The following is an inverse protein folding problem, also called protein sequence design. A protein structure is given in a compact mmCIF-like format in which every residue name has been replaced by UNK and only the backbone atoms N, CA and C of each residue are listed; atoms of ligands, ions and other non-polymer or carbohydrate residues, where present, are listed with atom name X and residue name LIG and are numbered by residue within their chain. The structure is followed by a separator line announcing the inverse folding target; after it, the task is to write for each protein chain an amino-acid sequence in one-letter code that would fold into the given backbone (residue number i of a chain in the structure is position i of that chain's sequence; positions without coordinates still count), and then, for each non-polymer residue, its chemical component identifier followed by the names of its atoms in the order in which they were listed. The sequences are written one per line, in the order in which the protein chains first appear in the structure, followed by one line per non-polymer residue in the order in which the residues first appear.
data_IF_033779963268
#
_entry.id   IF_033779963268
#
_cell.length_a   1.000
_cell.length_b   1.000
_cell.length_c   1.000
_cell.angle_alpha   90.00
_cell.angle_beta   90.00
_cell.angle_gamma   90.00
#
_symmetry.space_group_name_H-M   'P 1'
#
loop_
_entity.id
_entity.type
_entity.pdbx_description
1 polymer ?
#
# COMPACT_ATOMS: atom_id res chain seq x y z
N UNK A 1 -5.89 1.10 -4.00
CA UNK A 1 -4.75 1.25 -2.74
C UNK A 1 -4.91 2.52 -2.85
N UNK A 2 -5.17 3.74 -1.68
CA UNK A 2 -5.25 5.25 -1.61
C UNK A 2 -4.32 5.07 -0.74
N UNK A 3 -3.31 6.53 -0.61
CA UNK A 3 -2.28 6.70 -0.05
C UNK A 3 -2.06 8.00 0.13
N UNK A 4 -1.87 8.59 1.21
CA UNK A 4 -1.44 9.52 1.62
C UNK A 4 -0.32 10.06 2.58
N UNK A 5 0.32 11.58 3.18
CA UNK A 5 0.97 11.34 4.27
C UNK A 5 0.11 12.09 5.71
N UNK A 6 0.59 12.16 6.69
CA UNK A 6 -0.25 12.20 8.00
C UNK A 6 0.49 13.91 7.85
N UNK A 7 1.61 14.03 7.26
CA UNK A 7 2.35 15.58 7.40
C UNK A 7 2.34 16.19 6.32
N UNK A 8 1.28 15.73 5.25
CA UNK A 8 0.70 16.56 3.79
C UNK A 8 0.17 17.77 4.43
N UNK A 9 1.21 18.97 3.89
CA UNK A 9 0.45 20.62 4.45
C UNK A 9 -0.78 20.60 3.54
N UNK A 10 -0.96 20.29 2.40
CA UNK A 10 -1.86 20.49 1.71
C UNK A 10 -3.05 19.72 2.03
N UNK A 11 -3.22 18.68 2.78
CA UNK A 11 -4.27 17.97 2.84
C UNK A 11 -4.70 17.52 4.56
N UNK A 12 -5.46 18.54 4.51
CA UNK A 12 -6.20 19.04 6.10
C UNK A 12 -7.06 17.78 6.69
N UNK A 13 -6.74 17.17 7.38
CA UNK A 13 -6.93 16.53 8.40
C UNK A 13 -8.40 15.88 8.18
N UNK A 14 -9.64 16.67 7.87
CA UNK A 14 -10.69 16.42 8.09
C UNK A 14 -11.45 15.54 6.48
N UNK A 15 -9.99 15.65 5.76
CA UNK A 15 -10.34 14.97 4.40
C UNK A 15 -9.82 13.60 4.40
N UNK A 16 -9.05 13.04 5.45
CA UNK A 16 -8.55 12.13 5.81
C UNK A 16 -9.93 11.48 6.42
N UNK A 17 -10.72 11.66 6.11
CA UNK A 17 -12.03 10.75 6.99
C UNK A 17 -12.84 9.77 5.72
N UNK A 18 -12.75 10.57 4.71
CA UNK A 18 -13.53 10.30 2.83
C UNK A 18 -12.69 8.71 3.03
N UNK A 19 -11.21 9.09 2.59
CA UNK A 19 -10.74 7.18 2.12
C UNK A 19 -10.25 6.55 3.20
N UNK A 20 -10.14 7.22 4.86
CA UNK A 20 -10.42 5.91 5.53
C UNK A 20 -12.06 5.38 5.75
N UNK A 21 -13.54 6.02 5.57
CA UNK A 21 -14.94 5.54 5.38
C UNK A 21 -15.06 4.68 4.43
N UNK A 22 -14.04 5.31 3.03
CA UNK A 22 -14.00 4.07 1.71
C UNK A 22 -13.62 2.66 2.23
N UNK A 23 -12.58 3.20 3.18
CA UNK A 23 -11.24 1.25 3.19
C UNK A 23 -12.70 0.29 4.41
N UNK A 24 -12.91 1.66 5.22
CA UNK A 24 -14.05 0.48 6.02
C UNK A 24 -15.37 -0.13 5.50
N UNK A 25 -15.85 0.06 4.25
CA UNK A 25 -16.85 -0.11 3.45
C UNK A 25 -16.81 -0.93 2.37
N UNK A 26 -15.13 -1.01 1.65
CA UNK A 26 -15.36 -2.33 1.20
C UNK A 26 -13.97 -2.67 0.96
N UNK A 27 -14.29 -4.26 0.88
CA UNK A 27 -12.97 -5.17 1.49
C UNK A 27 -12.02 -5.00 0.29
N UNK A 28 -12.20 -4.19 -1.12
CA UNK A 28 -11.00 -4.44 -1.76
C UNK A 28 -10.05 -2.65 -1.62
N UNK A 29 -10.82 -2.11 -0.36
CA UNK A 29 -10.04 -0.71 -0.86
C UNK A 29 -8.96 -0.80 0.28
N UNK A 30 -8.21 -0.22 0.83
CA UNK A 30 -6.88 0.09 1.41
C UNK A 30 -6.53 1.12 1.30
N UNK A 31 -6.68 1.85 2.83
CA UNK A 31 -5.89 3.30 2.99
C UNK A 31 -4.65 3.22 3.80
N UNK A 32 -3.57 3.77 3.29
CA UNK A 32 -2.32 4.16 3.90
C UNK A 32 -2.14 5.40 4.08
N UNK A 33 -1.50 5.38 5.33
CA UNK A 33 -1.22 7.08 5.91
C UNK A 33 -0.05 6.86 7.04
N UNK A 34 1.14 6.57 5.87
CA UNK A 34 2.52 6.96 6.72
C UNK A 34 2.74 8.65 7.53
N UNK A 35 3.40 8.34 8.46
CA UNK A 35 3.36 9.65 9.56
C UNK A 35 4.21 10.47 8.63
N UNK A 36 4.98 9.53 7.91
CA UNK A 36 5.91 10.42 6.80
C UNK A 36 6.06 10.56 5.65
N UNK A 37 6.08 11.40 4.94
CA UNK A 37 6.12 12.07 3.01
C UNK A 37 6.04 13.54 2.86
N UNK A 38 5.41 14.21 3.37
CA UNK A 38 5.16 15.46 2.67
C UNK A 38 3.96 15.26 1.64
N UNK A 39 3.72 15.90 0.64
CA UNK A 39 2.81 16.61 -0.35
C UNK A 39 3.31 15.37 -1.55
N UNK A 40 4.80 15.91 -1.77
CA UNK A 40 5.20 14.67 -3.22
C UNK A 40 6.13 13.58 -2.71
N UNK A 41 5.86 13.04 -1.48
CA UNK A 41 6.69 11.84 -0.69
C UNK A 41 7.93 12.75 -0.90
N UNK A 42 8.93 12.07 0.19
CA UNK A 42 9.97 12.48 0.35
C UNK A 42 10.99 12.48 -0.84
N UNK A 43 11.66 12.96 -1.40
CA UNK A 43 12.72 12.20 -2.46
C UNK A 43 13.91 11.69 -1.50
N UNK A 44 14.59 10.89 -2.30
CA UNK A 44 15.75 10.52 -1.38
C UNK A 44 17.01 11.24 -2.02
N UNK A 45 17.90 11.05 -1.32
CA UNK A 45 19.35 11.44 -1.61
C UNK A 45 19.64 12.90 -0.75
N UNK A 46 20.62 13.73 -1.02
CA UNK A 46 20.84 15.09 -0.43
C UNK A 46 20.05 16.01 -1.16
N UNK A 47 20.01 16.86 0.08
CA UNK A 47 19.40 18.33 0.39
C UNK A 47 19.10 19.13 -1.28
N UNK A 48 19.91 18.91 -2.21
CA UNK A 48 20.90 19.67 -3.22
C UNK A 48 20.49 19.31 -4.41
N UNK A 49 20.22 17.87 -4.22
CA UNK A 49 19.81 16.50 -5.50
C UNK A 49 19.45 15.51 -4.96
N UNK A 50 18.18 15.72 -5.30
CA UNK A 50 17.14 15.01 -4.58
C UNK A 50 17.41 13.57 -5.93
N UNK A 51 17.30 12.65 -5.69
CA UNK A 51 17.34 11.17 -6.60
C UNK A 51 15.84 11.14 -6.64
N UNK A 52 15.33 10.40 -8.15
CA UNK A 52 13.76 10.76 -9.07
C UNK A 52 13.16 9.62 -8.28
N UNK A 53 13.31 8.99 -7.78
CA UNK A 53 12.38 8.12 -6.42
C UNK A 53 11.97 8.88 -5.71
N UNK A 54 10.76 8.52 -5.08
CA UNK A 54 9.96 9.37 -3.72
C UNK A 54 9.87 7.70 -2.93
N UNK A 55 9.98 8.21 -1.37
CA UNK A 55 9.56 7.41 -0.75
C UNK A 55 8.17 6.79 -1.08
N UNK A 56 7.13 7.52 -1.13
CA UNK A 56 5.63 6.70 -1.78
C UNK A 56 5.81 6.03 -3.03
N UNK A 57 6.58 6.05 -4.32
CA UNK A 57 6.88 5.41 -5.20
C UNK A 57 7.35 4.03 -4.49
N UNK A 58 8.17 4.33 -3.73
CA UNK A 58 8.57 2.68 -3.52
C UNK A 58 7.32 1.61 -2.55
N UNK A 59 6.66 3.00 -1.65
CA UNK A 59 6.08 2.52 -0.74
C UNK A 59 4.82 1.55 -1.63
N UNK A 60 4.10 1.79 -2.93
CA UNK A 60 2.88 1.91 -3.73
C UNK A 60 3.42 0.42 -4.41
N UNK A 61 4.92 -0.14 -4.72
CA UNK A 61 5.51 -0.74 -5.58
C UNK A 61 5.89 -2.09 -4.51
N UNK A 62 5.92 -1.68 -3.07
CA UNK A 62 6.32 -3.05 -2.18
C UNK A 62 4.79 -3.25 -1.88
N UNK A 63 3.57 -2.30 -1.87
CA UNK A 63 2.43 -2.87 -1.97
C UNK A 63 1.94 -4.02 -2.46
N UNK A 64 1.95 -3.41 -3.65
CA UNK A 64 1.63 -4.10 -5.00
C UNK A 64 2.06 -5.49 -5.01
N UNK A 65 3.62 -5.44 -4.91
CA UNK A 65 4.15 -7.15 -4.73
C UNK A 65 3.41 -7.37 -3.40
N UNK A 66 3.85 -7.10 -2.18
CA UNK A 66 3.13 -7.72 -1.80
C UNK A 66 1.59 -8.77 -1.63
N UNK A 67 0.49 -7.60 -2.19
CA UNK A 67 -0.65 -8.22 -2.69
C UNK A 67 -0.67 -9.58 -3.52
N UNK A 68 0.37 -9.19 -4.67
CA UNK A 68 0.31 -10.20 -5.88
C UNK A 68 1.13 -10.98 -5.32
N UNK A 69 2.16 -11.48 -4.44
CA UNK A 69 2.85 -12.50 -3.27
C UNK A 69 1.53 -13.17 -2.89
N UNK A 70 1.17 -12.11 -1.78
CA UNK A 70 0.18 -12.85 -1.11
C UNK A 70 -1.17 -13.48 -1.87
N UNK A 71 -1.57 -13.25 -2.86
CA UNK A 71 -2.85 -14.15 -3.72
C UNK A 71 -1.60 -15.59 -4.42
N UNK A 72 -0.41 -15.43 -4.75
CA UNK A 72 0.29 -16.49 -5.56
C UNK A 72 0.34 -17.55 -4.15
N UNK A 73 0.76 -16.95 -2.89
CA UNK A 73 0.90 -18.18 -1.64
C UNK A 73 -0.43 -18.88 -1.39
N UNK A 74 -1.79 -17.97 -1.79
CA UNK A 74 -3.37 -18.16 -1.29
C UNK A 74 -3.04 -19.68 -2.36
N UNK A 75 -3.10 -19.60 -3.68
CA UNK A 75 -3.93 -20.71 -4.50
C UNK A 75 -2.34 -21.58 -4.66
N UNK A 76 -1.40 -21.76 -4.05
CA UNK A 76 -0.34 -22.60 -3.77
C UNK A 76 -0.76 -23.45 -2.77
N UNK A 77 -1.36 -22.90 -1.70
CA UNK A 77 -1.99 -23.53 -0.33
C UNK A 77 -3.51 -24.19 -0.91
N UNK A 78 -4.17 -23.62 -1.85
CA UNK A 78 -5.77 -24.06 -2.20
C UNK A 78 -4.97 -25.35 -3.44
N UNK A 79 -4.24 -25.44 -4.29
CA UNK A 79 -4.04 -26.45 -5.15
C UNK A 79 -3.26 -27.82 -3.65
N UNK A 80 -2.77 -27.60 -3.23
CA UNK A 80 -2.10 -28.59 -2.18
C UNK A 80 -3.36 -29.08 -1.26
N UNK A 81 -4.25 -28.32 -0.33
CA UNK A 81 -5.59 -28.91 -0.05
C UNK A 81 -6.02 -30.18 -1.24
N UNK A 82 -6.25 -29.58 -2.15
CA UNK A 82 -7.05 -30.40 -3.31
C UNK A 82 -6.52 -31.37 -3.63
N UNK A 83 -5.16 -31.45 -3.67
CA UNK A 83 -3.96 -32.84 -4.20
C UNK A 83 -4.11 -34.09 -2.58
N UNK A 84 -3.82 -33.25 -1.59
CA UNK A 84 -4.05 -33.94 -0.28
C UNK A 84 -5.83 -34.87 -0.55
N UNK A 85 -6.77 -34.37 -0.34
CA UNK A 85 -8.00 -34.37 -0.77
C UNK A 85 -8.82 -35.44 -1.63
N UNK A 86 -7.46 -35.29 -2.99
CA UNK A 86 -8.12 -36.53 -3.93
C UNK A 86 -7.16 -37.83 -3.69
N UNK A 87 -5.94 -37.96 -2.95
CA UNK A 87 -5.39 -39.15 -2.36
C UNK A 87 -6.20 -39.98 -1.08
N UNK A 88 -7.28 -39.70 -0.53
CA UNK A 88 -7.98 -40.19 0.14
C UNK A 88 -8.82 -41.13 -0.35
#
# INVERSE_FOLDING_TARGET
MLVNAADDPLVHESLLSIPKSLSEKRENVMFVLPLHGGHLGFFEGSMLLPEPLTWMDKLVVEYANAICQWERSKLQCADTEQVEAGLE
#
